data_IF_750480997962
#
_entry.id   IF_750480997962
#
_cell.length_a   1.000
_cell.length_b   1.000
_cell.length_c   1.000
_cell.angle_alpha   90.00
_cell.angle_beta   90.00
_cell.angle_gamma   90.00
#
_symmetry.space_group_name_H-M   'P 1'
#
loop_
_entity.id
_entity.type
_entity.pdbx_description
1 polymer ?
#
# COMPACT_ATOMS: atom_id res chain seq x y z
N UNK A 1 -5.51 11.61 -6.36
CA UNK A 1 -5.76 11.35 -5.21
C UNK A 1 -5.64 12.25 -4.28
N UNK A 2 -6.25 13.58 -4.45
CA UNK A 2 -6.42 14.40 -3.20
C UNK A 2 -7.36 14.71 -2.50
N UNK A 3 -8.45 14.19 -3.20
CA UNK A 3 -10.00 13.56 -2.57
C UNK A 3 -9.82 12.55 -1.77
N UNK A 4 -8.58 11.20 -1.68
CA UNK A 4 -8.70 9.80 -0.87
C UNK A 4 -7.75 10.43 -0.02
N UNK A 5 -6.79 11.62 -0.07
CA UNK A 5 -5.90 11.81 0.88
C UNK A 5 -7.06 12.72 1.98
N UNK A 6 -7.99 13.37 1.65
CA UNK A 6 -8.58 14.31 2.61
C UNK A 6 -9.06 13.39 3.68
N UNK A 7 -9.21 12.07 4.03
CA UNK A 7 -9.80 11.69 4.65
C UNK A 7 -9.18 11.44 5.72
N UNK A 8 -9.83 11.27 7.28
CA UNK A 8 -8.68 11.21 8.40
C UNK A 8 -8.44 10.26 8.90
N UNK A 9 -8.96 8.95 8.00
CA UNK A 9 -8.49 7.38 7.88
C UNK A 9 -7.23 7.41 7.04
N UNK A 10 -6.76 8.21 5.70
CA UNK A 10 -6.00 7.87 5.42
C UNK A 10 -4.36 8.75 5.83
N UNK A 11 -3.39 7.76 5.79
CA UNK A 11 -1.97 8.35 6.09
C UNK A 11 -1.34 8.69 4.77
N UNK A 12 -1.21 7.75 3.95
CA UNK A 12 -0.72 8.01 2.23
C UNK A 12 -1.50 7.95 1.48
N UNK A 13 -1.84 8.59 0.02
CA UNK A 13 -2.38 8.41 -1.22
C UNK A 13 -1.08 8.38 -2.13
N UNK A 14 -1.12 7.54 -3.07
CA UNK A 14 -0.26 7.78 -4.34
C UNK A 14 -0.67 7.08 -5.52
N UNK A 15 -0.59 7.33 -6.71
CA UNK A 15 -0.58 7.29 -7.95
C UNK A 15 0.64 6.34 -9.05
N UNK A 16 0.02 5.12 -9.28
CA UNK A 16 1.48 4.29 -10.05
C UNK A 16 0.60 4.09 -11.56
N UNK A 17 1.79 3.80 -12.52
CA UNK A 17 1.17 3.17 -13.79
C UNK A 17 0.72 1.94 -13.43
N UNK A 18 -0.72 1.71 -14.57
CA UNK A 18 -1.53 0.08 -14.30
C UNK A 18 -0.58 -0.69 -15.55
N UNK A 19 -1.34 -2.18 -14.77
CA UNK A 19 -0.21 -3.20 -15.87
C UNK A 19 -1.33 -4.12 -16.01
N UNK A 20 -1.88 -5.03 -17.40
CA UNK A 20 -2.92 -6.03 -17.26
C UNK A 20 -3.16 -6.74 -15.92
N UNK A 21 -2.12 -7.29 -15.85
CA UNK A 21 -2.61 -8.13 -14.66
C UNK A 21 -2.86 -7.28 -13.31
N UNK A 22 -2.75 -5.68 -13.37
CA UNK A 22 -2.89 -5.14 -12.44
C UNK A 22 -3.95 -4.09 -12.20
N UNK A 23 -4.98 -3.73 -12.57
CA UNK A 23 -5.49 -2.77 -13.71
C UNK A 23 -5.96 -1.13 -12.10
N UNK A 24 -4.97 -1.33 -10.98
CA UNK A 24 -4.85 -0.56 -9.96
C UNK A 24 -4.59 0.35 -9.45
N UNK A 25 -4.36 1.68 -10.25
CA UNK A 25 -3.66 2.67 -10.32
C UNK A 25 -3.26 3.60 -8.53
N UNK A 26 -4.80 4.14 -8.22
CA UNK A 26 -4.67 4.88 -7.14
C UNK A 26 -4.73 3.60 -6.02
N UNK A 27 -3.65 4.31 -5.06
CA UNK A 27 -3.60 3.57 -3.45
C UNK A 27 -3.86 4.41 -2.70
N UNK A 28 -4.28 4.27 -1.39
CA UNK A 28 -4.19 4.70 -0.12
C UNK A 28 -4.06 3.40 0.98
N UNK A 29 -3.44 4.28 1.91
CA UNK A 29 -3.00 3.35 3.17
C UNK A 29 -4.28 3.73 4.02
N UNK A 30 -5.33 3.52 4.33
CA UNK A 30 -6.34 3.48 5.10
C UNK A 30 -5.88 2.67 6.68
N UNK A 31 -6.35 3.98 7.73
CA UNK A 31 -6.15 2.99 9.07
C UNK A 31 -7.63 2.58 10.02
N UNK A 32 -7.60 1.59 9.97
CA UNK A 32 -9.31 1.08 10.97
C UNK A 32 -8.40 -0.14 11.99
N UNK A 33 -9.55 -0.15 12.89
CA UNK A 33 -9.89 -0.54 14.15
C UNK A 33 -9.98 -2.39 13.94
N UNK A 34 -11.16 -1.85 13.04
CA UNK A 34 -11.59 -3.57 12.63
C UNK A 34 -12.12 -3.45 11.05
N UNK A 35 -11.92 -4.40 10.41
CA UNK A 35 -12.23 -4.98 9.17
C UNK A 35 -13.46 -4.30 8.83
N UNK A 36 -14.90 -4.35 9.63
CA UNK A 36 -15.88 -3.72 9.36
C UNK A 36 -15.87 -2.24 9.05
N UNK A 37 -15.40 -1.59 10.26
CA UNK A 37 -15.22 -0.33 10.03
C UNK A 37 -13.75 0.47 8.50
N UNK A 38 -13.29 -0.64 8.40
CA UNK A 38 -12.74 -0.47 6.94
C UNK A 38 -13.35 -0.88 5.48
N UNK A 39 -14.47 -1.68 5.46
CA UNK A 39 -15.23 -1.83 4.37
C UNK A 39 -16.07 -0.53 4.65
N UNK A 40 -16.46 -0.30 6.11
CA UNK A 40 -17.22 1.03 5.59
C UNK A 40 -16.46 2.63 5.31
N UNK A 41 -15.32 2.83 6.07
CA UNK A 41 -14.88 3.82 4.90
C UNK A 41 -14.50 3.68 3.96
N UNK A 42 -14.46 2.41 3.08
CA UNK A 42 -14.22 2.04 1.72
C UNK A 42 -15.01 2.60 0.96
N UNK A 43 -16.49 2.18 1.46
CA UNK A 43 -17.60 2.33 1.01
C UNK A 43 -17.40 4.18 0.99
N UNK A 44 -17.63 4.46 2.00
CA UNK A 44 -17.56 5.96 1.94
C UNK A 44 -16.90 6.96 1.14
N UNK A 45 -15.58 6.09 0.80
CA UNK A 45 -14.90 6.80 -0.32
C UNK A 45 -15.36 6.20 -1.56
N UNK A 46 -15.53 5.19 -1.59
CA UNK A 46 -16.32 5.21 -2.93
C UNK A 46 -17.61 5.99 -3.56
N UNK A 47 -18.45 6.41 -3.19
CA UNK A 47 -19.80 6.83 -3.07
C UNK A 47 -19.09 8.06 -3.36
N UNK A 48 -18.01 8.88 -2.51
CA UNK A 48 -17.86 10.33 -3.00
C UNK A 48 -16.49 10.17 -4.07
N UNK A 49 -15.98 9.38 -4.68
CA UNK A 49 -14.66 9.39 -5.85
C UNK A 49 -15.89 9.01 -6.86
N UNK A 50 -16.60 7.96 -6.86
CA UNK A 50 -17.66 7.08 -7.90
C UNK A 50 -16.74 6.01 -8.82
N UNK A 51 -16.01 5.30 -7.88
CA UNK A 51 -15.10 4.55 -8.17
C UNK A 51 -15.93 3.37 -8.38
N UNK A 52 -16.05 2.21 -8.71
CA UNK A 52 -17.00 0.84 -8.71
C UNK A 52 -15.95 0.03 -8.59
N UNK A 53 -14.68 0.04 -8.69
CA UNK A 53 -13.48 -0.93 -8.96
C UNK A 53 -12.61 -0.75 -7.64
N UNK A 54 -12.79 -1.41 -7.15
CA UNK A 54 -11.48 -1.06 -5.60
C UNK A 54 -10.73 -2.28 -4.77
N UNK A 55 -10.08 -3.08 -4.33
CA UNK A 55 -9.52 -3.86 -3.97
C UNK A 55 -8.96 -3.68 -2.44
N UNK A 56 -9.66 -3.99 -1.28
CA UNK A 56 -8.84 -4.04 0.11
C UNK A 56 -7.98 -5.15 0.40
N UNK A 57 -6.66 -4.29 0.42
CA UNK A 57 -5.48 -5.18 0.94
C UNK A 57 -5.18 -5.31 2.14
N UNK A 58 -5.76 -6.37 3.49
CA UNK A 58 -5.36 -6.27 4.99
C UNK A 58 -4.32 -6.52 4.84
N UNK A 59 -3.27 -5.67 5.79
CA UNK A 59 -2.15 -6.17 6.22
C UNK A 59 -1.94 -7.04 7.54
N UNK A 60 -1.69 -8.52 7.29
CA UNK A 60 -1.87 -9.77 8.20
C UNK A 60 -0.89 -9.82 8.98
N UNK A 61 0.22 -9.68 8.37
CA UNK A 61 1.51 -9.99 9.05
C UNK A 61 2.70 -8.96 7.92
N UNK A 62 3.17 -8.08 9.10
CA UNK A 62 4.51 -7.39 8.79
C UNK A 62 5.60 -8.56 8.80
N UNK A 63 6.07 -8.05 7.24
CA UNK A 63 7.56 -9.19 7.22
C UNK A 63 8.92 -8.70 8.10
N UNK A 64 9.15 -6.96 7.40
CA UNK A 64 9.88 -6.53 7.61
C UNK A 64 9.28 -4.62 7.46
N UNK A 65 10.02 -4.15 8.46
CA UNK A 65 9.77 -2.58 8.66
C UNK A 65 10.79 -1.65 9.15
N UNK A 66 12.39 -1.76 8.23
CA UNK A 66 13.30 -0.89 8.75
C UNK A 66 13.11 -0.06 7.71
N UNK A 67 13.96 1.22 7.96
CA UNK A 67 14.06 2.70 7.28
C UNK A 67 15.29 2.15 6.34
N UNK A 68 15.61 2.62 5.00
CA UNK A 68 16.70 2.87 4.70
C UNK A 68 17.60 3.54 5.18
N UNK A 69 19.19 2.85 4.88
CA UNK A 69 20.05 3.75 6.02
C UNK A 69 20.51 4.13 4.12
N UNK A 70 21.11 5.67 4.41
CA UNK A 70 21.56 5.93 3.32
C UNK A 70 23.23 6.67 3.82
N UNK A 71 24.18 6.23 2.77
CA UNK A 71 25.37 6.29 3.06
C UNK A 71 26.49 5.03 3.94
N UNK A 72 25.47 3.61 3.76
CA UNK A 72 26.37 2.94 4.79
C UNK A 72 27.98 2.51 3.63
N UNK A 73 28.85 2.48 3.93
CA UNK A 73 29.88 1.75 3.53
C UNK A 73 29.81 0.32 3.86
N UNK A 74 28.50 -0.46 3.21
CA UNK A 74 28.64 -1.40 3.75
C UNK A 74 29.25 -2.67 2.09
N UNK A 75 30.51 -3.39 2.25
CA UNK A 75 30.74 -4.04 1.16
C UNK A 75 29.86 -5.19 1.69
N UNK A 76 28.93 -5.42 1.00
CA UNK A 76 28.03 -6.94 0.05
C UNK A 76 29.30 -7.51 -0.11
N UNK A 77 29.35 -8.68 0.16
CA UNK A 77 30.23 -10.32 -0.29
C UNK A 77 29.28 -10.96 -0.45
N UNK A 78 28.88 -10.85 -1.98
CA UNK A 78 27.74 -12.19 -2.57
C UNK A 78 28.40 -13.45 -2.42
N UNK A 79 28.73 -13.89 -1.27
CA UNK A 79 29.22 -15.70 -1.33
C UNK A 79 27.43 -16.21 -1.04
N UNK A 80 27.11 -17.32 -1.33
CA UNK A 80 27.42 -18.16 -2.53
C UNK A 80 26.49 -18.95 -3.14
N UNK A 81 27.42 -18.62 -4.11
CA UNK A 81 26.77 -19.67 -5.52
C UNK A 81 26.78 -20.72 -5.05
N UNK A 82 25.45 -21.33 -4.98
CA UNK A 82 25.28 -23.01 -4.80
C UNK A 82 25.30 -22.94 -5.94
N UNK A 83 26.48 -24.09 -6.36
CA UNK A 83 27.02 -24.73 -7.70
C UNK A 83 26.69 -26.25 -6.86
N UNK A 84 25.65 -27.01 -7.54
CA UNK A 84 25.02 -28.11 -7.55
C UNK A 84 26.13 -29.72 -6.76
#
# INVERSE_FOLDING_TARGET
>A
GETLGSFPQVSHCYERPTYDDWPYNVFSMIHCKTHDEANEVAKTIQDQIHVDEFRILFSSREFKKTRVEYFVENSFSLEDVVTS
#
